data_IF_067867811912
#
_entry.id   IF_067867811912
#
_cell.length_a   1.000
_cell.length_b   1.000
_cell.length_c   1.000
_cell.angle_alpha   90.00
_cell.angle_beta   90.00
_cell.angle_gamma   90.00
#
_symmetry.space_group_name_H-M   'P 1'
#
loop_
_entity.id
_entity.type
_entity.pdbx_description
1 polymer ?
#
# COMPACT_ATOMS: atom_id res chain seq x y z
N UNK A 1 -3.57 2.84 5.09
CA UNK A 1 -2.50 2.60 5.91
C UNK A 1 -1.93 1.55 5.03
N UNK A 2 -0.53 1.30 5.40
CA UNK A 2 0.29 0.06 5.23
C UNK A 2 0.33 -0.79 5.56
N UNK A 3 0.14 -1.85 6.16
CA UNK A 3 0.54 -3.10 7.75
C UNK A 3 1.01 -4.55 6.92
N UNK A 4 1.78 -4.95 7.75
CA UNK A 4 2.52 -6.47 7.13
C UNK A 4 1.57 -7.45 7.30
N UNK A 5 0.32 -7.00 8.21
CA UNK A 5 -0.35 -8.39 8.26
C UNK A 5 -1.58 -8.00 7.53
N UNK A 6 -2.31 -6.54 6.96
CA UNK A 6 -3.46 -6.17 6.77
C UNK A 6 -3.19 -5.58 5.13
N UNK A 7 -2.15 -5.40 4.71
CA UNK A 7 -2.22 -5.04 3.42
C UNK A 7 -1.91 -3.49 3.35
N UNK A 8 -2.81 -3.09 2.16
CA UNK A 8 -3.01 -1.69 1.83
C UNK A 8 -4.47 -1.63 2.31
N UNK A 9 -4.83 -0.36 3.25
CA UNK A 9 -5.82 -0.11 4.04
C UNK A 9 -6.50 1.50 3.70
N UNK A 10 -7.67 1.61 3.71
CA UNK A 10 -7.99 2.88 4.10
C UNK A 10 -9.37 3.24 5.01
N UNK A 11 -9.25 4.43 5.72
CA UNK A 11 -10.94 4.83 6.12
C UNK A 11 -11.97 4.56 5.58
N UNK A 12 -12.03 4.62 4.51
CA UNK A 12 -13.67 4.79 3.88
C UNK A 12 -13.51 3.41 2.83
N UNK A 13 -14.49 2.19 3.07
CA UNK A 13 -14.81 1.21 2.08
C UNK A 13 -15.28 1.59 1.17
N UNK A 14 -16.02 3.09 0.43
CA UNK A 14 -15.48 3.28 -1.12
C UNK A 14 -14.41 3.59 -1.42
N UNK A 15 -13.73 4.41 -1.01
CA UNK A 15 -12.16 4.27 -1.60
C UNK A 15 -11.73 2.64 -1.62
N UNK A 16 -11.81 1.74 -1.13
CA UNK A 16 -11.33 0.69 -0.93
C UNK A 16 -11.84 -0.35 -2.50
N UNK A 17 -13.11 -0.37 -2.40
CA UNK A 17 -13.70 -0.78 -3.70
C UNK A 17 -13.30 -0.14 -5.19
N UNK A 18 -13.30 1.30 -4.77
CA UNK A 18 -12.82 2.06 -6.31
C UNK A 18 -11.27 0.84 -6.33
N UNK A 19 -10.83 1.30 -5.54
CA UNK A 19 -8.98 1.33 -5.50
C UNK A 19 -8.53 0.04 -6.18
N UNK A 20 -9.53 -1.16 -5.10
CA UNK A 20 -9.57 -2.55 -6.00
C UNK A 20 -9.93 -3.19 -6.87
N UNK A 21 -11.19 -2.33 -7.71
CA UNK A 21 -11.76 -2.00 -8.59
C UNK A 21 -10.32 -1.72 -9.70
N UNK A 22 -9.77 -0.56 -9.61
CA UNK A 22 -8.88 -0.31 -10.46
C UNK A 22 -7.57 -1.24 -10.89
N UNK A 23 -7.29 -2.11 -9.48
CA UNK A 23 -5.97 -2.51 -9.42
C UNK A 23 -6.27 -4.21 -9.98
N UNK A 24 -7.61 -4.64 -10.06
CA UNK A 24 -7.89 -5.69 -10.69
C UNK A 24 -7.84 -5.35 -12.33
N UNK A 25 -8.15 -4.33 -12.98
CA UNK A 25 -8.10 -3.76 -14.40
C UNK A 25 -6.77 -3.65 -14.64
N UNK A 26 -5.67 -3.32 -13.90
CA UNK A 26 -4.43 -2.46 -13.80
C UNK A 26 -3.27 -3.78 -14.09
N UNK A 27 -2.52 -3.29 -15.54
CA UNK A 27 -1.26 -4.32 -15.90
C UNK A 27 -0.50 -4.21 -14.76
N UNK A 28 0.12 -2.55 -14.21
CA UNK A 28 1.15 -3.02 -13.21
C UNK A 28 0.45 -2.10 -12.70
N UNK A 29 0.36 -1.96 -10.65
CA UNK A 29 0.12 -1.03 -9.73
C UNK A 29 0.91 -0.34 -8.77
N UNK A 30 1.13 0.67 -8.37
CA UNK A 30 1.82 1.70 -7.69
C UNK A 30 1.12 2.63 -6.61
N UNK A 31 1.51 2.04 -5.36
CA UNK A 31 0.93 2.98 -4.69
C UNK A 31 1.82 4.00 -4.14
N UNK A 32 1.59 5.22 -3.98
CA UNK A 32 2.29 6.18 -3.52
C UNK A 32 1.77 6.51 -1.97
N UNK A 33 2.76 6.55 -1.00
CA UNK A 33 2.76 6.12 0.54
C UNK A 33 3.37 7.08 1.28
N UNK A 34 3.56 8.05 1.77
CA UNK A 34 3.99 8.65 2.73
C UNK A 34 4.35 7.88 3.89
N UNK A 35 5.25 8.18 4.55
CA UNK A 35 6.33 6.95 5.21
C UNK A 35 4.91 7.25 6.70
N UNK A 36 4.32 7.85 7.10
CA UNK A 36 3.64 8.20 7.68
C UNK A 36 2.49 7.16 8.28
N UNK A 37 2.41 6.84 6.93
CA UNK A 37 0.96 5.29 6.41
C UNK A 37 1.69 4.18 6.87
N UNK A 38 2.45 4.03 6.99
CA UNK A 38 3.41 2.51 7.43
C UNK A 38 3.22 2.39 9.00
N UNK A 39 2.59 0.92 8.86
CA UNK A 39 2.22 0.44 10.42
C UNK A 39 0.47 1.33 10.75
N UNK A 40 -0.19 1.79 9.98
CA UNK A 40 -1.23 2.44 10.27
C UNK A 40 -2.40 1.14 9.86
N UNK A 41 -3.27 0.45 10.30
CA UNK A 41 -4.24 -0.01 10.05
C UNK A 41 -5.73 1.00 9.64
N UNK A 42 -6.46 0.52 8.95
CA UNK A 42 -7.93 1.37 8.52
C UNK A 42 -8.76 0.33 8.64
N UNK A 43 -9.66 0.44 9.15
CA UNK A 43 -11.02 -0.22 8.46
C UNK A 43 -10.97 -1.49 7.08
N UNK A 44 -11.24 -0.71 6.25
CA UNK A 44 -11.62 -1.02 5.20
C UNK A 44 -10.01 -1.69 4.53
N UNK A 45 -9.82 -2.62 3.95
CA UNK A 45 -8.43 -3.63 3.20
C UNK A 45 -9.38 -3.33 1.73
N UNK A 46 -8.04 -2.76 0.83
CA UNK A 46 -7.92 -2.58 -0.43
C UNK A 46 -7.22 -3.90 -0.98
N UNK A 47 -6.20 -3.87 -0.90
CA UNK A 47 -5.68 -5.40 -1.38
C UNK A 47 -4.24 -6.03 -0.36
N UNK A 48 -3.69 -7.18 -0.65
CA UNK A 48 -2.95 -7.42 -0.17
C UNK A 48 -1.07 -6.80 -0.17
N UNK A 49 -0.24 -6.94 0.39
CA UNK A 49 0.64 -5.73 0.09
C UNK A 49 1.46 -6.42 -1.21
N UNK A 50 1.32 -7.67 -1.39
CA UNK A 50 2.15 -8.34 -2.44
C UNK A 50 1.30 -8.01 -4.17
N UNK A 51 0.18 -7.08 -3.89
CA UNK A 51 -0.81 -6.61 -4.99
C UNK A 51 0.24 -5.84 -5.75
N UNK A 52 0.88 -4.77 -5.00
CA UNK A 52 1.69 -3.75 -5.76
C UNK A 52 3.07 -3.07 -5.23
N UNK A 53 2.97 -1.83 -5.77
CA UNK A 53 4.58 -1.40 -5.72
C UNK A 53 4.13 -0.29 -4.89
N UNK A 54 5.27 -0.06 -3.70
CA UNK A 54 5.33 1.07 -2.99
C UNK A 54 6.19 2.24 -3.29
N UNK A 55 5.70 3.28 -3.56
CA UNK A 55 6.70 4.41 -4.11
C UNK A 55 6.03 5.33 -2.45
N UNK A 56 7.02 5.71 -2.08
CA UNK A 56 7.59 6.36 -0.92
C UNK A 56 8.61 7.05 -0.76
N UNK A 57 8.66 8.11 0.16
CA UNK A 57 9.32 8.77 0.86
C UNK A 57 10.57 8.40 1.86
N UNK A 58 10.20 7.39 2.32
CA UNK A 58 10.83 6.64 3.35
C UNK A 58 10.46 4.85 3.75
N UNK A 59 11.02 4.21 3.86
CA UNK A 59 10.41 3.00 4.40
C UNK A 59 10.33 2.39 5.73
N UNK A 60 10.53 2.89 6.67
CA UNK A 60 10.88 3.36 8.17
C UNK A 60 10.81 1.69 8.68
N UNK A 61 10.70 0.79 7.83
CA UNK A 61 10.68 -0.64 8.20
C UNK A 61 11.16 -1.76 7.07
N UNK A 62 12.52 -2.13 7.23
CA UNK A 62 12.84 -3.21 5.95
C UNK A 62 11.89 -4.43 5.71
N UNK A 63 11.62 -5.06 6.77
CA UNK A 63 10.43 -6.02 6.81
C UNK A 63 9.32 -5.86 5.34
N UNK A 64 9.20 -4.90 5.25
CA UNK A 64 8.37 -4.63 3.94
C UNK A 64 8.54 -5.22 3.05
N UNK A 65 10.05 -4.85 3.11
CA UNK A 65 10.17 -5.40 1.57
C UNK A 65 10.50 -6.79 0.80
N UNK A 66 10.16 -7.80 2.10
CA UNK A 66 9.50 -8.95 1.68
C UNK A 66 8.35 -9.31 1.15
N UNK A 67 7.74 -8.63 1.17
CA UNK A 67 6.17 -9.05 0.70
C UNK A 67 5.89 -7.78 -0.95
N UNK A 68 6.54 -6.52 -0.81
CA UNK A 68 6.44 -5.87 -2.18
C UNK A 68 7.83 -5.45 -2.32
N UNK A 69 8.09 -5.23 -4.00
CA UNK A 69 8.94 -3.85 -4.26
C UNK A 69 8.61 -2.66 -3.53
N UNK A 70 10.01 -1.67 -3.08
CA UNK A 70 9.36 -0.15 -2.77
C UNK A 70 10.76 0.13 -3.09
N UNK A 71 10.00 1.46 -3.97
CA UNK A 71 11.07 2.46 -4.31
C UNK A 71 10.53 3.66 -3.20
N UNK A 72 11.80 4.05 -2.72
CA UNK A 72 11.99 5.32 -2.08
C UNK A 72 12.35 6.62 -3.29
N UNK A 73 11.91 7.61 -3.11
CA UNK A 73 12.28 8.88 -3.70
C UNK A 73 13.78 10.01 -2.82
N UNK A 74 14.04 9.91 -3.54
CA UNK A 74 15.21 10.73 -2.86
C UNK A 74 14.55 12.77 -2.44
N UNK A 75 14.35 13.31 -1.57
CA UNK A 75 13.71 14.58 -0.89
C UNK A 75 14.51 15.72 -1.60
#
# INVERSE_FOLDING_TARGET
GVALGSGFTTPDPEEAAVKAAALHRAREAWFLVDDTKFAQVYPAVICDLHSGVILTNRCPNPKYRQYTLIKETEV
#
